data_IF_228683579738
#
_entry.id   IF_228683579738
#
_cell.length_a   1.000
_cell.length_b   1.000
_cell.length_c   1.000
_cell.angle_alpha   90.00
_cell.angle_beta   90.00
_cell.angle_gamma   90.00
#
_symmetry.space_group_name_H-M   'P 1'
#
loop_
_entity.id
_entity.type
_entity.pdbx_description
1 polymer ?
#
# COMPACT_ATOMS: atom_id res chain seq x y z
N UNK A 1 -22.19 -46.08 -42.15
CA UNK A 1 -23.35 -45.56 -41.04
C UNK A 1 -22.34 -44.82 -39.61
N UNK A 2 -21.53 -43.45 -39.97
CA UNK A 2 -20.87 -42.70 -39.04
C UNK A 2 -21.71 -42.66 -37.71
N UNK A 3 -20.86 -42.73 -36.77
CA UNK A 3 -21.46 -42.33 -35.25
C UNK A 3 -21.47 -40.89 -34.79
N UNK A 4 -22.22 -40.39 -34.71
CA UNK A 4 -21.99 -39.00 -34.43
C UNK A 4 -22.00 -38.86 -32.84
N UNK A 5 -20.03 -38.30 -32.18
CA UNK A 5 -20.10 -38.31 -31.08
C UNK A 5 -20.32 -36.58 -31.12
N UNK A 6 -21.45 -37.15 -29.74
CA UNK A 6 -21.86 -35.79 -29.12
C UNK A 6 -21.04 -35.01 -28.10
N UNK A 7 -19.83 -34.12 -28.16
CA UNK A 7 -19.50 -33.88 -27.16
C UNK A 7 -19.93 -33.34 -26.38
N UNK A 8 -20.05 -33.48 -25.50
CA UNK A 8 -20.38 -32.58 -24.00
C UNK A 8 -19.49 -31.79 -23.87
N UNK A 9 -20.05 -30.52 -23.66
CA UNK A 9 -19.36 -29.59 -23.60
C UNK A 9 -19.21 -29.77 -22.43
N UNK A 10 -17.93 -29.38 -21.83
CA UNK A 10 -17.69 -29.04 -19.96
C UNK A 10 -18.24 -27.93 -19.44
N UNK A 11 -19.15 -27.99 -18.36
CA UNK A 11 -19.52 -27.15 -17.64
C UNK A 11 -18.29 -26.42 -17.00
N UNK A 12 -17.43 -25.84 -17.67
CA UNK A 12 -16.74 -24.65 -16.98
C UNK A 12 -17.24 -23.78 -16.21
N UNK A 13 -16.53 -22.90 -15.27
CA UNK A 13 -17.15 -21.65 -14.60
C UNK A 13 -17.44 -20.87 -15.35
N UNK A 14 -18.48 -20.00 -15.64
CA UNK A 14 -18.45 -18.85 -16.92
C UNK A 14 -17.29 -17.81 -16.52
N UNK A 15 -16.84 -16.82 -17.24
CA UNK A 15 -15.97 -16.02 -16.95
C UNK A 15 -16.37 -14.57 -16.19
N UNK A 16 -17.21 -14.95 -15.56
CA UNK A 16 -17.40 -14.14 -14.07
C UNK A 16 -17.46 -14.75 -12.81
N UNK A 17 -16.73 -16.10 -12.97
CA UNK A 17 -16.72 -16.74 -11.83
C UNK A 17 -17.84 -17.57 -11.14
N UNK A 18 -18.98 -17.09 -11.67
CA UNK A 18 -20.12 -17.88 -10.96
C UNK A 18 -20.55 -19.00 -11.62
N UNK A 19 -20.97 -20.29 -11.36
CA UNK A 19 -21.40 -21.43 -11.64
C UNK A 19 -22.56 -21.42 -12.51
N UNK A 20 -22.84 -22.04 -12.99
CA UNK A 20 -24.25 -22.09 -14.34
C UNK A 20 -25.38 -22.41 -13.47
N UNK A 21 -25.07 -22.85 -12.23
CA UNK A 21 -27.03 -23.02 -11.41
C UNK A 21 -26.75 -22.03 -10.38
N UNK A 22 -25.98 -21.31 -10.42
CA UNK A 22 -26.32 -20.20 -8.93
C UNK A 22 -27.82 -19.43 -9.04
N UNK A 23 -28.58 -20.35 -8.51
CA UNK A 23 -30.23 -19.75 -7.78
C UNK A 23 -29.85 -18.21 -6.79
N UNK A 24 -30.66 -17.65 -6.54
CA UNK A 24 -30.92 -16.42 -5.94
C UNK A 24 -30.08 -16.96 -4.43
N UNK A 25 -28.40 -15.96 -4.89
CA UNK A 25 -27.34 -16.19 -3.55
C UNK A 25 -27.94 -15.21 -2.70
N UNK A 26 -29.48 -14.60 -2.27
CA UNK A 26 -29.54 -13.46 -1.28
C UNK A 26 -30.27 -14.78 -0.62
N UNK A 27 -30.36 -15.70 0.31
CA UNK A 27 -30.52 -16.04 1.33
C UNK A 27 -30.81 -15.55 2.60
N UNK A 28 -31.87 -15.45 3.12
CA UNK A 28 -32.04 -14.31 4.40
C UNK A 28 -31.05 -15.14 5.31
N UNK A 29 -30.03 -14.54 5.69
CA UNK A 29 -28.97 -14.90 6.48
C UNK A 29 -29.55 -14.98 7.82
N UNK A 30 -29.34 -16.08 8.60
CA UNK A 30 -29.71 -16.85 9.54
C UNK A 30 -29.38 -15.64 10.97
N UNK A 31 -29.97 -15.06 11.49
CA UNK A 31 -29.86 -13.88 12.60
C UNK A 31 -28.74 -14.28 13.75
N UNK A 32 -28.97 -15.14 13.96
CA UNK A 32 -27.66 -15.81 14.93
C UNK A 32 -26.44 -15.84 14.85
N UNK A 33 -26.10 -16.62 13.40
CA UNK A 33 -25.17 -16.57 12.75
C UNK A 33 -24.70 -15.15 12.38
N UNK A 34 -25.60 -14.09 11.41
CA UNK A 34 -25.15 -12.96 11.59
C UNK A 34 -24.43 -11.90 12.47
N UNK A 35 -25.40 -11.77 13.98
CA UNK A 35 -24.79 -11.39 15.31
C UNK A 35 -23.48 -12.42 15.43
N UNK A 36 -23.44 -13.40 14.98
CA UNK A 36 -22.20 -14.25 15.60
C UNK A 36 -21.45 -13.73 14.67
N UNK A 37 -21.12 -13.56 13.32
CA UNK A 37 -20.02 -12.80 12.29
C UNK A 37 -20.28 -10.98 12.87
N UNK A 38 -20.68 -10.59 13.21
CA UNK A 38 -21.13 -8.54 13.41
C UNK A 38 -19.77 -9.01 14.99
N UNK A 39 -19.98 -9.56 16.04
CA UNK A 39 -19.06 -9.37 17.12
C UNK A 39 -17.89 -10.07 16.65
N UNK A 40 -17.32 -11.17 15.97
CA UNK A 40 -16.18 -11.40 15.41
C UNK A 40 -15.64 -10.48 14.72
N UNK A 41 -16.33 -9.64 13.97
CA UNK A 41 -15.71 -8.78 12.97
C UNK A 41 -15.52 -7.45 13.76
N UNK A 42 -16.36 -7.19 15.07
CA UNK A 42 -16.01 -6.28 15.80
C UNK A 42 -14.82 -5.69 16.84
N UNK A 43 -14.55 -7.60 16.78
CA UNK A 43 -13.43 -7.83 17.62
C UNK A 43 -12.28 -7.68 16.40
N UNK A 44 -12.25 -8.06 15.71
CA UNK A 44 -11.33 -7.97 14.31
C UNK A 44 -10.82 -6.75 14.42
N UNK A 45 -11.63 -5.61 13.99
CA UNK A 45 -11.92 -4.22 13.75
C UNK A 45 -11.13 -3.03 15.27
N UNK A 46 -11.31 -3.83 16.11
CA UNK A 46 -11.07 -3.15 17.68
C UNK A 46 -9.67 -3.71 17.88
N UNK A 47 -8.62 -4.54 17.06
CA UNK A 47 -7.76 -5.00 16.96
C UNK A 47 -6.42 -4.42 15.83
N UNK A 48 -7.83 -3.86 14.79
CA UNK A 48 -6.47 -3.78 13.39
C UNK A 48 -6.58 -2.03 13.39
N UNK A 49 -8.01 -1.39 13.75
CA UNK A 49 -8.24 -0.11 13.57
C UNK A 49 -6.78 0.78 14.24
N UNK A 50 -6.96 1.97 13.54
CA UNK A 50 -6.23 3.06 13.66
C UNK A 50 -6.30 3.83 15.39
N UNK A 51 -5.22 3.74 16.13
CA UNK A 51 -5.16 4.51 17.51
C UNK A 51 -4.51 5.57 17.19
N UNK A 52 -4.43 6.57 18.88
CA UNK A 52 -4.02 7.40 18.53
C UNK A 52 -2.06 7.74 18.85
N UNK A 53 -1.90 6.77 19.35
CA UNK A 53 -0.42 6.77 19.63
C UNK A 53 0.88 6.87 18.04
N UNK A 54 -0.45 5.59 17.64
CA UNK A 54 -0.05 4.45 15.99
C UNK A 54 0.04 6.30 15.38
N UNK A 55 -0.83 6.95 15.22
CA UNK A 55 -1.28 7.90 14.04
C UNK A 55 0.16 9.27 14.41
N UNK A 56 0.22 9.40 15.79
CA UNK A 56 1.19 10.26 16.27
C UNK A 56 2.34 9.86 15.95
N UNK A 57 3.02 8.49 15.66
CA UNK A 57 4.01 7.78 15.54
C UNK A 57 4.42 7.86 14.13
N UNK A 58 3.35 7.52 13.21
CA UNK A 58 3.21 7.69 11.65
C UNK A 58 3.45 9.08 11.08
N UNK A 59 2.64 10.04 11.82
CA UNK A 59 2.83 11.34 11.14
C UNK A 59 4.61 12.03 11.62
N UNK A 60 5.02 11.57 12.82
CA UNK A 60 6.41 12.38 13.30
C UNK A 60 7.56 11.34 12.30
N UNK A 61 7.30 10.01 11.89
CA UNK A 61 8.21 9.38 10.67
C UNK A 61 7.58 9.89 9.62
N UNK A 62 6.60 10.15 8.72
CA UNK A 62 6.38 10.43 7.83
C UNK A 62 7.24 12.04 7.85
N UNK A 63 6.52 13.10 8.48
CA UNK A 63 7.51 14.22 9.00
C UNK A 63 9.07 14.47 8.75
N UNK A 64 9.55 13.77 9.41
CA UNK A 64 11.03 13.68 9.66
C UNK A 64 11.60 12.99 7.81
N UNK A 65 10.88 11.59 7.41
CA UNK A 65 11.23 11.57 5.59
C UNK A 65 11.08 12.67 4.73
N UNK A 66 9.75 13.06 5.32
CA UNK A 66 9.37 14.90 4.11
C UNK A 66 10.90 15.62 4.57
N UNK A 67 10.90 16.31 5.68
CA UNK A 67 11.93 16.94 5.90
C UNK A 67 13.61 16.57 5.09
N UNK A 68 14.26 15.38 5.59
CA UNK A 68 14.80 14.65 5.15
C UNK A 68 15.52 14.95 3.43
N UNK A 69 13.91 14.34 2.56
CA UNK A 69 13.71 14.71 1.36
C UNK A 69 13.82 16.01 1.27
N UNK A 70 13.37 16.99 1.19
CA UNK A 70 13.42 18.70 1.44
C UNK A 70 14.26 19.08 1.45
N UNK A 71 14.86 18.72 2.27
CA UNK A 71 16.70 19.13 2.43
C UNK A 71 17.60 18.77 2.01
N UNK A 72 17.43 17.65 1.02
CA UNK A 72 18.66 17.45 0.06
C UNK A 72 17.84 17.41 -1.37
N UNK A 73 16.84 17.94 -1.31
CA UNK A 73 16.11 18.27 -2.90
C UNK A 73 15.36 19.04 -3.09
N UNK A 74 15.18 19.75 -4.35
CA UNK A 74 14.19 20.66 -4.20
C UNK A 74 12.58 20.08 -5.03
N UNK A 75 11.98 19.77 -3.93
CA UNK A 75 11.06 18.71 -4.09
C UNK A 75 9.51 19.39 -3.03
N UNK A 76 8.48 19.32 -3.44
CA UNK A 76 7.64 18.59 -2.52
C UNK A 76 6.64 17.18 -2.17
N UNK A 77 6.83 16.98 -0.94
CA UNK A 77 6.65 15.45 -0.56
C UNK A 77 5.43 15.75 0.17
N UNK A 78 4.62 14.65 0.12
CA UNK A 78 3.40 14.27 0.72
C UNK A 78 2.73 12.92 1.12
N UNK A 79 2.32 12.43 1.97
CA UNK A 79 1.58 11.32 2.72
C UNK A 79 0.38 11.27 1.71
N UNK A 80 0.20 9.75 1.06
CA UNK A 80 -0.41 9.29 0.20
C UNK A 80 -1.17 7.91 0.69
N UNK A 81 -1.84 7.27 0.05
CA UNK A 81 -2.15 5.97 0.44
C UNK A 81 -3.04 5.82 2.21
N UNK A 82 -2.83 4.83 3.28
CA UNK A 82 -3.54 4.64 3.86
C UNK A 82 -3.68 5.23 5.42
N UNK A 83 -2.14 5.89 5.43
CA UNK A 83 -1.75 7.24 6.38
C UNK A 83 -3.07 8.69 6.45
N UNK A 84 -3.23 9.28 5.46
CA UNK A 84 -4.11 10.28 5.84
C UNK A 84 -5.42 10.19 5.57
N UNK A 85 -5.60 8.78 5.20
CA UNK A 85 -7.46 8.12 5.02
C UNK A 85 -7.59 7.23 6.57
N UNK A 86 -6.73 7.43 7.49
CA UNK A 86 -6.76 6.85 8.61
C UNK A 86 -7.71 5.10 8.67
N UNK A 87 -6.59 4.60 7.12
CA UNK A 87 -7.64 2.93 7.01
C UNK A 87 -6.37 2.34 6.92
N UNK A 88 -5.04 2.22 7.35
CA UNK A 88 -3.73 1.47 7.54
C UNK A 88 -4.10 0.03 8.81
N UNK A 89 -3.55 -1.28 8.67
CA UNK A 89 -3.59 -1.94 9.51
C UNK A 89 -2.03 -1.56 10.71
N UNK A 90 -2.10 -2.09 11.88
CA UNK A 90 -1.23 -2.01 12.45
C UNK A 90 0.57 -2.39 11.99
N UNK A 91 0.29 -3.07 11.27
CA UNK A 91 1.53 -3.10 10.82
C UNK A 91 1.80 -2.28 9.12
N UNK A 92 1.14 -1.66 8.54
CA UNK A 92 0.94 -0.95 7.17
C UNK A 92 1.86 0.02 6.94
N UNK A 93 2.22 -0.18 6.05
CA UNK A 93 3.62 1.36 5.18
C UNK A 93 2.60 2.69 5.36
N UNK A 94 4.01 3.45 5.03
CA UNK A 94 3.73 4.81 5.09
C UNK A 94 4.08 5.56 3.98
N UNK A 95 3.22 5.58 2.50
CA UNK A 95 3.45 5.98 1.67
C UNK A 95 3.42 7.31 1.61
N UNK A 96 4.85 7.78 0.94
CA UNK A 96 4.72 8.90 0.69
C UNK A 96 5.26 9.16 -1.34
N UNK A 97 4.68 10.50 -1.80
CA UNK A 97 5.10 10.72 -3.37
C UNK A 97 5.77 12.51 -2.77
N UNK A 98 7.02 12.10 -3.50
CA UNK A 98 7.29 13.35 -4.06
C UNK A 98 7.61 14.11 -5.36
N UNK A 99 7.07 15.66 -5.70
CA UNK A 99 7.01 16.28 -6.55
C UNK A 99 7.97 17.07 -6.96
N UNK A 100 8.67 17.42 -8.18
CA UNK A 100 10.18 18.16 -8.53
C UNK A 100 9.87 18.51 -9.81
N UNK A 101 9.84 19.75 -10.45
CA UNK A 101 10.03 20.71 -11.48
C UNK A 101 11.19 20.40 -12.27
N UNK A 102 11.90 19.57 -11.63
CA UNK A 102 13.34 19.42 -12.10
C UNK A 102 13.67 18.12 -13.04
N UNK A 103 13.48 18.65 -14.26
CA UNK A 103 13.37 17.51 -15.18
C UNK A 103 15.01 17.08 -15.33
N UNK A 104 15.73 17.03 -14.67
CA UNK A 104 17.13 16.52 -15.07
C UNK A 104 17.54 15.24 -13.34
N UNK A 105 16.17 15.57 -12.63
CA UNK A 105 16.28 14.56 -11.71
C UNK A 105 15.39 13.11 -12.30
N UNK A 106 14.80 13.03 -13.83
CA UNK A 106 14.11 11.93 -13.68
C UNK A 106 14.41 10.22 -14.13
N UNK A 107 15.32 10.77 -14.07
CA UNK A 107 16.42 9.08 -14.40
C UNK A 107 17.31 9.07 -13.22
N UNK A 108 17.84 9.47 -12.33
CA UNK A 108 18.86 9.62 -11.58
C UNK A 108 17.96 9.84 -9.68
N UNK A 109 16.91 10.35 -9.78
CA UNK A 109 16.30 10.71 -8.64
C UNK A 109 16.28 10.09 -7.71
N UNK A 110 15.69 8.36 -7.94
CA UNK A 110 15.59 7.29 -7.05
C UNK A 110 16.85 6.81 -6.61
N UNK A 111 17.76 6.84 -7.30
CA UNK A 111 18.91 6.44 -6.58
C UNK A 111 19.69 7.58 -5.93
N UNK A 112 19.18 9.04 -6.31
CA UNK A 112 20.22 9.86 -5.54
C UNK A 112 19.30 9.71 -4.14
N UNK A 113 17.97 9.26 -3.91
CA UNK A 113 17.40 9.75 -3.11
C UNK A 113 17.51 8.06 -1.73
N UNK A 114 17.96 7.09 -2.59
CA UNK A 114 18.47 5.65 -1.91
C UNK A 114 19.97 5.83 -1.37
N UNK A 115 20.49 6.70 -1.77
CA UNK A 115 22.17 6.76 -1.19
C UNK A 115 21.99 8.01 -0.25
N UNK A 116 20.90 9.00 -0.22
CA UNK A 116 20.38 9.69 0.96
C UNK A 116 20.23 9.00 2.29
N UNK A 117 18.92 7.90 1.69
CA UNK A 117 18.56 7.44 2.98
C UNK A 117 19.58 6.61 3.76
N UNK A 118 20.28 5.04 2.60
CA UNK A 118 22.06 5.14 3.02
C UNK A 118 22.66 5.71 3.95
N UNK A 119 22.76 7.10 3.60
CA UNK A 119 23.70 7.82 4.36
C UNK A 119 23.12 8.17 5.67
N UNK A 120 21.67 8.56 5.96
CA UNK A 120 20.71 8.93 6.65
C UNK A 120 20.72 7.12 8.14
N UNK A 121 20.85 6.16 7.71
CA UNK A 121 21.14 4.85 8.32
C UNK A 121 22.45 4.74 9.17
N UNK A 122 23.49 5.67 8.75
CA UNK A 122 24.99 5.92 9.29
C UNK A 122 24.95 6.91 10.30
N UNK A 123 23.53 7.66 10.53
CA UNK A 123 23.81 8.76 11.63
C UNK A 123 23.28 8.16 12.64
N UNK A 124 23.80 8.09 13.16
CA UNK A 124 23.66 8.02 14.81
C UNK A 124 22.85 8.72 15.41
N UNK A 125 22.99 10.30 15.13
CA UNK A 125 22.02 11.38 16.18
C UNK A 125 20.63 11.17 15.21
N UNK A 126 20.27 10.80 14.59
CA UNK A 126 19.08 10.35 13.77
C UNK A 126 17.59 10.59 15.02
N UNK A 127 16.47 11.49 14.48
CA UNK A 127 15.98 11.53 15.09
C UNK A 127 15.06 10.06 14.88
N UNK A 128 15.05 9.44 14.07
CA UNK A 128 14.50 8.24 13.34
C UNK A 128 15.73 7.30 12.67
N UNK A 129 15.63 6.01 13.21
CA UNK A 129 16.56 5.50 12.37
C UNK A 129 16.03 4.68 11.07
N UNK A 130 16.84 5.27 10.42
CA UNK A 130 16.37 4.26 8.86
C UNK A 130 17.36 3.33 9.18
N UNK A 131 16.69 2.06 8.36
CA UNK A 131 17.10 1.05 8.33
C UNK A 131 16.47 0.07 6.73
N UNK A 132 17.47 -0.93 6.22
CA UNK A 132 17.16 -1.74 5.23
C UNK A 132 16.74 -0.93 3.97
N UNK A 133 17.33 -0.42 3.66
CA UNK A 133 17.03 0.86 2.19
C UNK A 133 17.02 -0.09 1.11
N UNK A 134 15.54 -0.39 0.30
CA UNK A 134 15.21 -0.99 -0.91
C UNK A 134 14.91 -0.33 -1.93
N UNK A 135 15.47 0.34 -3.19
CA UNK A 135 14.69 0.49 -4.17
C UNK A 135 14.30 -0.73 -5.09
N UNK A 136 12.84 -0.24 -5.34
CA UNK A 136 12.34 -1.38 -6.06
C UNK A 136 11.95 -0.55 -7.43
N UNK A 137 12.33 -0.69 -8.91
CA UNK A 137 12.23 0.19 -9.84
C UNK A 137 10.41 -0.28 -9.81
N UNK A 138 9.80 -0.16 -9.88
CA UNK A 138 8.57 -0.15 -10.39
C UNK A 138 7.56 0.85 -12.32
N UNK A 139 7.58 -0.08 -12.79
CA UNK A 139 7.39 0.85 -14.69
C UNK A 139 6.38 1.23 -14.17
N UNK A 140 6.20 2.24 -14.07
CA UNK A 140 5.41 3.44 -13.90
C UNK A 140 4.29 3.33 -14.72
N UNK A 141 3.01 3.26 -15.06
CA UNK A 141 1.49 3.16 -15.72
C UNK A 141 1.30 4.56 -15.71
N UNK A 142 2.36 5.40 -15.61
CA UNK A 142 1.95 7.04 -16.24
C UNK A 142 2.08 7.66 -16.68
N UNK A 143 2.72 7.75 -17.87
CA UNK A 143 3.17 8.62 -19.31
C UNK A 143 2.26 9.70 -19.12
N UNK A 144 2.63 10.56 -18.50
CA UNK A 144 2.73 12.25 -18.25
C UNK A 144 2.64 13.37 -17.53
N UNK A 145 3.78 13.86 -17.58
CA UNK A 145 3.68 15.33 -16.95
C UNK A 145 4.16 15.94 -15.93
N UNK A 146 3.83 14.82 -14.47
CA UNK A 146 4.62 14.88 -13.40
C UNK A 146 6.02 14.02 -13.20
N UNK A 147 7.14 14.38 -13.41
CA UNK A 147 8.17 13.35 -12.17
C UNK A 147 7.60 13.03 -11.28
N UNK A 148 6.93 12.06 -11.18
CA UNK A 148 6.08 11.40 -9.96
C UNK A 148 6.76 10.12 -9.75
N UNK A 149 8.07 10.28 -9.40
CA UNK A 149 8.73 8.75 -8.74
C UNK A 149 8.06 8.58 -7.46
N UNK A 150 7.22 7.85 -7.43
CA UNK A 150 6.43 6.85 -6.23
C UNK A 150 7.41 6.48 -5.19
N UNK A 151 7.95 7.09 -4.47
CA UNK A 151 9.10 6.15 -3.60
C UNK A 151 8.13 5.45 -2.65
N UNK A 152 8.00 4.21 -2.95
CA UNK A 152 7.56 3.34 -1.51
C UNK A 152 8.70 3.27 -0.54
N UNK A 153 8.54 4.54 0.61
CA UNK A 153 9.27 4.09 1.72
C UNK A 153 8.79 3.05 2.73
N UNK A 154 9.14 1.77 2.91
CA UNK A 154 8.71 0.57 3.63
C UNK A 154 9.72 0.93 4.86
N UNK A 155 8.76 1.61 5.91
CA UNK A 155 9.36 1.96 7.04
C UNK A 155 9.08 1.05 8.11
N UNK A 156 9.47 -0.47 7.61
CA UNK A 156 9.77 -1.39 8.27
C UNK A 156 10.35 -1.45 9.50
N UNK A 157 9.96 -0.34 10.53
CA UNK A 157 10.70 -0.33 12.12
C UNK A 157 9.52 -0.99 12.80
N UNK A 158 10.19 -2.35 13.40
CA UNK A 158 8.96 -3.05 14.51
C UNK A 158 8.88 -2.23 15.99
N UNK A 159 7.80 -1.51 15.88
CA UNK A 159 7.27 -0.67 16.70
C UNK A 159 6.75 0.37 15.52
N UNK A 160 5.67 0.21 14.99
CA UNK A 160 4.86 1.09 15.01
C UNK A 160 3.60 0.79 15.69
#
# INVERSE_FOLDING_TARGET
MGEHEDWAQPSGPLPNGLLPNAGPVIRVLDSERWLGAEERTAELIACIQPNLPSEERRNAVADYVQRLIMTNFPCQVFTFGSVPLKTYLPDGDIDLTAFSNNQNLKDTWANQVRDMLENEEKNENAEFHVKEVQYIQAEDMYRDQLVCSSLYLICCGYGL
#
